data_IF_703445984253
#
_entry.id   IF_703445984253
#
_cell.length_a   1.000
_cell.length_b   1.000
_cell.length_c   1.000
_cell.angle_alpha   90.00
_cell.angle_beta   90.00
_cell.angle_gamma   90.00
#
_symmetry.space_group_name_H-M   'P 1'
#
loop_
_entity.id
_entity.type
_entity.pdbx_description
1 polymer ?
#
# COMPACT_ATOMS: atom_id res chain seq x y z
N UNK A 1 0.46 8.33 -13.03
CA UNK A 1 -0.25 8.07 -14.37
C UNK A 1 -1.10 9.89 -14.24
N UNK A 2 -1.44 9.61 -12.97
CA UNK A 2 -2.15 10.79 -12.13
C UNK A 2 -1.33 12.33 -12.84
N UNK A 3 0.10 12.45 -12.37
CA UNK A 3 1.16 13.89 -13.22
C UNK A 3 0.81 14.44 -14.32
N UNK A 4 0.40 13.37 -14.97
CA UNK A 4 0.54 13.53 -16.57
C UNK A 4 -0.94 13.57 -17.41
N UNK A 5 -1.55 13.57 -16.33
CA UNK A 5 -3.43 14.06 -16.73
C UNK A 5 -3.73 15.44 -16.56
N UNK A 6 -3.19 15.47 -15.25
CA UNK A 6 -3.29 17.08 -14.55
C UNK A 6 -2.45 18.49 -15.21
N UNK A 7 -1.43 18.07 -16.40
CA UNK A 7 -0.65 18.63 -17.32
C UNK A 7 -1.97 18.96 -18.48
N UNK A 8 -2.57 17.56 -18.83
CA UNK A 8 -3.19 17.61 -20.10
C UNK A 8 -4.71 18.43 -19.57
N UNK A 9 -4.94 18.45 -18.35
CA UNK A 9 -6.55 19.16 -17.99
C UNK A 9 -6.34 20.60 -18.19
N UNK A 10 -4.84 21.39 -18.63
CA UNK A 10 -4.97 22.71 -18.59
C UNK A 10 -5.15 23.79 -16.80
N UNK A 11 -5.18 23.20 -16.03
CA UNK A 11 -4.96 24.06 -14.69
C UNK A 11 -3.64 24.43 -14.84
N UNK A 12 -3.32 25.08 -15.58
CA UNK A 12 -2.42 26.40 -15.12
C UNK A 12 -2.91 26.82 -13.60
N UNK A 13 -1.57 26.18 -12.72
CA UNK A 13 -2.68 26.45 -11.27
C UNK A 13 -1.75 25.84 -9.98
N UNK A 14 -0.52 25.45 -10.29
CA UNK A 14 0.43 25.48 -9.43
C UNK A 14 1.42 26.52 -9.42
N UNK A 15 1.40 26.95 -8.63
CA UNK A 15 2.65 28.26 -8.14
C UNK A 15 3.81 27.84 -9.12
N UNK A 16 4.88 28.39 -9.40
CA UNK A 16 6.20 28.22 -9.76
C UNK A 16 6.94 27.54 -8.53
N UNK A 17 6.72 27.18 -7.42
CA UNK A 17 7.19 26.71 -6.37
C UNK A 17 7.03 25.22 -6.06
N UNK A 18 6.06 24.24 -7.71
CA UNK A 18 5.71 23.08 -7.19
C UNK A 18 7.27 22.64 -7.41
N UNK A 19 7.56 21.60 -6.00
CA UNK A 19 8.49 20.37 -6.37
C UNK A 19 7.73 19.31 -6.67
N UNK A 20 9.01 18.76 -7.72
CA UNK A 20 7.83 17.68 -8.43
C UNK A 20 8.35 16.43 -7.16
N UNK A 21 7.00 15.85 -7.20
CA UNK A 21 6.80 14.88 -6.89
C UNK A 21 7.48 13.72 -6.97
N UNK A 22 8.41 13.69 -6.63
CA UNK A 22 9.36 12.08 -6.65
C UNK A 22 8.19 10.82 -7.03
N UNK A 23 8.40 10.34 -7.53
CA UNK A 23 8.02 8.34 -7.83
C UNK A 23 8.78 7.83 -7.73
N UNK A 24 9.25 7.45 -6.51
CA UNK A 24 10.26 6.25 -6.54
C UNK A 24 9.23 4.78 -6.40
N UNK A 25 9.76 3.72 -7.36
CA UNK A 25 9.17 2.41 -7.27
C UNK A 25 9.97 1.36 -6.61
N UNK A 26 9.51 1.04 -5.30
CA UNK A 26 10.83 -0.05 -4.70
C UNK A 26 10.74 -1.51 -5.82
N UNK A 27 11.90 -1.67 -6.13
CA UNK A 27 12.22 -2.89 -6.98
C UNK A 27 12.67 -4.15 -6.19
N UNK A 28 12.61 -4.33 -4.62
CA UNK A 28 13.01 -4.89 -4.05
C UNK A 28 11.55 -5.86 -2.80
N UNK A 29 10.62 -4.97 -3.36
CA UNK A 29 9.51 -5.14 -2.73
C UNK A 29 8.73 -7.07 -3.34
N UNK A 30 8.41 -7.62 -2.48
CA UNK A 30 7.25 -8.69 -3.57
C UNK A 30 6.42 -8.62 -4.33
N UNK A 31 6.62 -9.53 -5.07
CA UNK A 31 5.61 -9.14 -5.99
C UNK A 31 4.18 -10.09 -5.98
N UNK A 32 2.72 -10.15 -5.29
CA UNK A 32 2.06 -11.30 -5.38
C UNK A 32 1.12 -10.92 -6.91
N UNK A 33 1.16 -11.79 -7.64
CA UNK A 33 0.54 -12.36 -8.70
C UNK A 33 -0.99 -12.42 -8.70
N UNK A 34 -1.43 -13.27 -7.48
CA UNK A 34 -2.61 -13.74 -6.91
C UNK A 34 -3.67 -12.17 -6.67
N UNK A 35 -4.48 -12.70 -8.18
CA UNK A 35 -5.78 -11.15 -8.31
C UNK A 35 -6.68 -11.39 -7.23
N UNK A 36 -7.07 -13.12 -6.15
CA UNK A 36 -7.95 -12.98 -5.11
C UNK A 36 -7.11 -12.23 -3.76
N UNK A 37 -5.93 -12.04 -3.72
CA UNK A 37 -5.43 -11.59 -2.73
C UNK A 37 -4.78 -10.08 -2.93
N UNK A 38 -5.16 -9.53 -3.91
CA UNK A 38 -4.50 -8.38 -4.39
C UNK A 38 -5.21 -7.27 -3.15
N UNK A 39 -6.56 -7.08 -2.46
CA UNK A 39 -7.46 -6.73 -1.24
C UNK A 39 -6.22 -6.63 -0.60
N UNK A 40 -6.10 -7.79 0.20
CA UNK A 40 -5.09 -8.44 1.23
C UNK A 40 -4.20 -7.88 1.00
N UNK A 41 -2.96 -7.74 0.42
CA UNK A 41 -1.67 -7.29 -0.41
C UNK A 41 -1.62 -6.15 0.02
N UNK A 42 -2.94 -5.40 -0.61
CA UNK A 42 -2.87 -4.25 -0.30
C UNK A 42 -2.88 -3.24 0.85
N UNK A 43 -3.53 -4.23 2.17
CA UNK A 43 -3.66 -3.84 3.29
C UNK A 43 -2.63 -4.11 4.03
N UNK A 44 -1.91 -5.68 4.13
CA UNK A 44 -0.87 -5.75 4.85
C UNK A 44 0.22 -4.76 4.44
N UNK A 45 0.50 -4.14 3.61
CA UNK A 45 1.59 -3.09 2.49
C UNK A 45 1.34 -1.93 3.30
N UNK A 46 0.13 -1.66 3.87
CA UNK A 46 -0.14 -0.05 4.38
C UNK A 46 0.40 -0.51 5.53
N UNK A 47 0.00 -1.22 6.32
CA UNK A 47 -0.12 -1.60 7.62
C UNK A 47 1.37 -2.02 7.98
N UNK A 48 2.58 -2.48 7.34
CA UNK A 48 3.76 -2.51 7.26
C UNK A 48 4.66 -1.46 7.08
N UNK A 49 4.30 -0.68 5.90
CA UNK A 49 4.80 0.41 5.47
C UNK A 49 4.32 1.47 6.87
N UNK A 50 3.41 1.57 7.48
CA UNK A 50 2.66 2.50 8.37
C UNK A 50 3.77 2.52 9.95
N UNK A 51 4.12 0.98 9.46
CA UNK A 51 5.29 0.72 11.26
C UNK A 51 6.61 0.70 10.95
N UNK A 52 7.18 -0.16 9.95
CA UNK A 52 8.09 0.20 9.47
C UNK A 52 8.83 0.76 8.36
N UNK A 53 7.98 1.51 7.57
CA UNK A 53 8.62 2.33 6.41
C UNK A 53 8.19 0.53 5.24
N UNK A 54 9.15 1.50 4.20
CA UNK A 54 9.31 0.53 3.16
C UNK A 54 9.85 -1.27 3.03
N UNK A 55 11.09 -0.80 4.15
CA UNK A 55 11.50 -1.92 4.15
C UNK A 55 10.75 -3.09 5.33
N UNK A 56 9.88 -3.09 5.91
CA UNK A 56 9.03 -3.79 6.63
C UNK A 56 8.15 -4.54 5.42
N UNK A 57 8.10 -3.53 4.68
CA UNK A 57 6.94 -4.51 3.31
C UNK A 57 7.55 -5.40 2.28
N UNK A 58 9.59 -5.85 2.54
CA UNK A 58 9.77 -6.81 2.29
C UNK A 58 9.17 -8.20 2.43
N UNK A 59 8.76 -8.12 3.97
CA UNK A 59 8.58 -9.56 5.00
C UNK A 59 7.00 -10.34 4.23
N UNK A 60 6.43 -9.40 3.39
CA UNK A 60 4.77 -9.45 2.97
C UNK A 60 4.97 -10.63 1.69
N UNK A 61 5.66 -11.36 1.62
CA UNK A 61 6.10 -12.41 0.88
C UNK A 61 3.88 -13.83 0.04
N UNK A 62 4.19 -13.92 -0.23
CA UNK A 62 2.72 -15.01 -0.90
C UNK A 62 2.97 -16.17 0.19
N UNK A 63 3.90 -17.02 1.08
CA UNK A 63 3.70 -17.75 1.78
C UNK A 63 3.67 -17.32 3.57
N UNK A 64 3.48 -15.83 3.28
CA UNK A 64 2.63 -15.56 4.86
C UNK A 64 1.93 -14.91 4.78
N UNK A 65 0.56 -14.89 3.49
CA UNK A 65 -0.23 -14.50 3.16
C UNK A 65 -1.30 -14.78 4.08
N UNK A 66 -1.69 -16.16 4.32
CA UNK A 66 -2.31 -17.34 4.66
C UNK A 66 -2.47 -16.88 6.36
N UNK A 67 -1.68 -16.94 6.80
CA UNK A 67 -1.26 -16.69 8.51
C UNK A 67 -1.61 -14.85 8.45
N UNK A 68 -1.04 -14.44 7.69
CA UNK A 68 -1.08 -12.98 8.08
C UNK A 68 -2.88 -12.37 8.02
N UNK A 69 -3.57 -13.08 6.76
CA UNK A 69 -5.00 -12.99 6.60
C UNK A 69 -5.89 -13.06 8.15
N UNK A 70 -5.41 -14.37 8.38
CA UNK A 70 -6.19 -14.48 9.46
C UNK A 70 -5.99 -13.92 10.76
N UNK A 71 -4.91 -13.05 11.11
CA UNK A 71 -4.17 -12.53 11.50
C UNK A 71 -5.43 -10.71 11.28
N UNK A 72 -5.14 -10.81 10.57
CA UNK A 72 -5.97 -9.25 9.83
C UNK A 72 -7.42 -9.40 10.36
N UNK A 73 -7.60 -10.60 10.11
CA UNK A 73 -9.13 -10.46 10.21
C UNK A 73 -9.81 -10.40 11.83
N UNK A 74 -9.21 -11.19 12.32
CA UNK A 74 -9.06 -10.72 14.14
C UNK A 74 -9.02 -9.26 14.18
N UNK A 75 -8.28 -8.76 14.39
CA UNK A 75 -7.97 -7.55 14.18
C UNK A 75 -9.11 -6.35 13.83
N UNK A 76 -9.60 -7.10 12.61
CA UNK A 76 -10.49 -5.98 12.33
C UNK A 76 -11.88 -6.53 12.84
N UNK A 77 -12.13 -7.43 13.31
CA UNK A 77 -13.05 -7.89 14.27
C UNK A 77 -13.17 -7.29 15.34
N UNK A 78 -11.82 -7.59 16.04
CA UNK A 78 -11.29 -7.04 17.61
C UNK A 78 -11.95 -5.19 17.44
N UNK A 79 -10.98 -4.44 16.74
CA UNK A 79 -11.52 -2.87 16.44
C UNK A 79 -12.86 -2.81 16.06
N UNK A 80 -13.53 -3.74 15.69
CA UNK A 80 -15.38 -3.55 15.44
C UNK A 80 -16.27 -3.58 16.10
N UNK A 81 -15.94 -4.61 16.69
CA UNK A 81 -17.08 -5.60 17.38
C UNK A 81 -16.75 -5.87 18.86
N UNK A 82 -15.41 -6.17 19.40
CA UNK A 82 -14.77 -6.20 20.64
C UNK A 82 -14.16 -7.27 20.30
N UNK A 83 -13.54 -7.74 21.89
CA UNK A 83 -13.15 -8.19 21.98
C UNK A 83 -13.16 -10.06 21.51
N UNK A 84 -12.68 -10.73 20.66
CA UNK A 84 -12.33 -12.76 20.69
C UNK A 84 -13.03 -13.32 21.95
#
# INVERSE_FOLDING_TARGET
MFPYFAKQLGKQGASEDGKPLAIERPRWIPQNNSLPDSAVSAILFIQAHAVGGVDACKCITADVLDTEVEKLAVTLYEGNVGPL
#
